data_IF_222320317723
#
_entry.id   IF_222320317723
#
_cell.length_a   1.000
_cell.length_b   1.000
_cell.length_c   1.000
_cell.angle_alpha   90.00
_cell.angle_beta   90.00
_cell.angle_gamma   90.00
#
_symmetry.space_group_name_H-M   'P 1'
#
loop_
_entity.id
_entity.type
_entity.pdbx_description
1 polymer ?
#
# COMPACT_ATOMS: atom_id res chain seq x y z
N UNK A 1 -55.44 78.95 -0.03
CA UNK A 1 -54.40 79.58 -0.86
C UNK A 1 -52.75 79.47 -0.11
N UNK A 2 -51.72 78.38 -0.91
CA UNK A 2 -51.46 78.68 -1.83
C UNK A 2 -50.84 77.19 -2.22
N UNK A 3 -50.75 76.33 -3.51
CA UNK A 3 -49.66 76.01 -4.34
C UNK A 3 -49.02 75.24 -4.09
N UNK A 4 -49.17 74.00 -4.29
CA UNK A 4 -48.00 72.85 -5.02
C UNK A 4 -46.57 73.91 -5.67
N UNK A 5 -45.81 73.00 -5.65
CA UNK A 5 -44.67 72.54 -7.13
C UNK A 5 -43.54 70.93 -6.66
N UNK A 6 -43.50 70.28 -7.19
CA UNK A 6 -43.05 69.40 -7.67
C UNK A 6 -41.35 69.22 -8.18
N UNK A 7 -40.30 69.34 -7.68
CA UNK A 7 -39.04 69.12 -8.39
C UNK A 7 -38.38 67.80 -8.27
N UNK A 8 -38.37 66.75 -9.49
CA UNK A 8 -37.41 66.00 -9.28
C UNK A 8 -35.65 66.06 -8.64
N UNK A 9 -35.01 65.33 -8.38
CA UNK A 9 -33.58 65.12 -9.07
C UNK A 9 -33.22 63.60 -8.75
N UNK A 10 -33.09 63.32 -10.06
CA UNK A 10 -31.82 62.67 -10.37
C UNK A 10 -30.96 61.92 -9.44
N UNK A 11 -30.63 60.96 -8.52
CA UNK A 11 -29.35 60.34 -7.98
C UNK A 11 -28.94 59.11 -8.34
N UNK A 12 -28.43 58.73 -9.75
CA UNK A 12 -27.73 57.78 -9.91
C UNK A 12 -26.35 57.44 -8.72
N UNK A 13 -26.89 56.31 -7.70
CA UNK A 13 -25.60 55.85 -7.05
C UNK A 13 -25.61 54.33 -7.33
N UNK A 14 -24.18 54.03 -7.88
CA UNK A 14 -24.00 52.60 -8.38
C UNK A 14 -23.09 52.57 -7.27
N UNK A 15 -23.65 51.59 -6.42
CA UNK A 15 -23.22 50.54 -5.22
C UNK A 15 -22.99 49.35 -5.93
N UNK A 16 -21.41 48.88 -6.15
CA UNK A 16 -21.16 48.00 -6.10
C UNK A 16 -20.69 47.37 -4.81
N UNK A 17 -22.12 46.03 -4.68
CA UNK A 17 -21.50 45.42 -3.44
C UNK A 17 -21.34 43.98 -4.06
N UNK A 18 -19.51 43.80 -3.78
CA UNK A 18 -18.97 42.43 -3.96
C UNK A 18 -19.20 41.15 -2.47
N UNK A 19 -19.82 40.68 -3.25
CA UNK A 19 -20.17 39.40 -2.23
C UNK A 19 -19.87 38.24 -2.82
N UNK A 20 -18.80 37.81 -2.12
CA UNK A 20 -17.33 36.91 -1.78
C UNK A 20 -18.44 35.51 -2.12
N UNK A 21 -18.02 34.67 -3.80
CA UNK A 21 -18.21 33.33 -3.60
C UNK A 21 -17.18 32.61 -3.15
N UNK A 22 -17.50 31.45 -1.78
CA UNK A 22 -16.77 30.84 -1.12
C UNK A 22 -16.71 29.53 -2.22
N UNK A 23 -15.24 29.78 -2.50
CA UNK A 23 -14.15 28.60 -3.11
C UNK A 23 -14.18 27.56 -1.98
N UNK A 24 -15.49 26.69 -2.23
CA UNK A 24 -15.35 25.22 -1.48
C UNK A 24 -14.10 24.43 -2.05
N UNK A 25 -13.49 24.28 -1.95
CA UNK A 25 -11.87 23.81 -2.20
C UNK A 25 -12.02 22.51 -1.64
N UNK A 26 -12.86 21.49 -2.55
CA UNK A 26 -13.22 20.42 -1.80
C UNK A 26 -12.23 19.53 -2.09
N UNK A 27 -11.64 19.44 -1.01
CA UNK A 27 -9.98 18.19 -1.18
C UNK A 27 -11.08 17.19 -1.27
N UNK A 28 -11.50 16.57 -2.39
CA UNK A 28 -11.98 14.96 -2.78
C UNK A 28 -10.76 14.04 -2.25
N UNK A 29 -11.36 13.52 -1.34
CA UNK A 29 -10.60 11.79 -0.77
C UNK A 29 -9.89 11.48 -2.06
N UNK A 30 -9.01 11.49 -3.26
CA UNK A 30 -8.42 10.55 -4.14
C UNK A 30 -8.40 9.14 -3.22
N UNK A 31 -9.41 8.25 -3.59
CA UNK A 31 -9.24 7.16 -3.10
C UNK A 31 -8.02 6.53 -4.26
N UNK A 32 -6.80 6.47 -3.35
CA UNK A 32 -5.53 6.19 -4.27
C UNK A 32 -5.96 4.84 -5.31
N UNK A 33 -5.49 4.46 -6.01
CA UNK A 33 -5.94 3.67 -7.64
C UNK A 33 -5.73 2.40 -6.44
N UNK A 34 -6.07 1.30 -6.46
CA UNK A 34 -5.50 -0.09 -5.91
C UNK A 34 -4.43 -0.27 -6.49
N UNK A 35 -3.02 -0.72 -5.11
CA UNK A 35 -2.71 -1.10 -6.59
C UNK A 35 -2.21 -2.48 -6.90
N UNK A 36 -1.85 -2.46 -7.92
CA UNK A 36 -2.00 -3.21 -8.79
C UNK A 36 -0.30 -4.39 -8.52
N UNK A 37 0.44 -3.87 -8.15
CA UNK A 37 1.94 -4.72 -7.46
C UNK A 37 2.23 -3.33 -5.98
N UNK A 38 2.90 -4.70 -5.51
CA UNK A 38 3.80 -3.52 -4.43
C UNK A 38 4.97 -4.53 -3.53
N UNK A 39 5.78 -4.01 -2.60
CA UNK A 39 6.26 -4.96 -1.93
C UNK A 39 5.86 -5.07 -0.54
N UNK A 40 5.73 -6.27 -0.23
CA UNK A 40 5.33 -6.77 0.87
C UNK A 40 7.17 -6.88 1.92
N UNK A 41 7.24 -6.09 3.21
CA UNK A 41 8.19 -6.31 4.32
C UNK A 41 7.05 -7.60 5.22
N UNK A 42 8.23 -8.71 5.56
CA UNK A 42 7.91 -9.39 6.60
C UNK A 42 9.16 -9.57 7.60
N UNK A 43 8.61 -9.82 8.88
CA UNK A 43 9.11 -9.99 10.09
C UNK A 43 9.09 -10.90 10.72
N UNK A 44 10.49 -11.93 10.77
CA UNK A 44 10.59 -13.60 11.05
C UNK A 44 11.45 -13.46 12.07
N UNK A 45 11.40 -13.40 13.51
CA UNK A 45 11.81 -13.57 14.48
C UNK A 45 12.27 -11.48 14.76
N UNK A 46 14.01 -11.56 14.61
CA UNK A 46 14.40 -10.09 14.57
C UNK A 46 15.31 -9.96 13.18
N UNK A 47 15.01 -10.24 11.74
CA UNK A 47 15.24 -10.12 10.83
C UNK A 47 14.31 -9.94 9.84
N UNK A 48 13.94 -9.39 8.94
CA UNK A 48 13.00 -8.98 8.03
C UNK A 48 13.98 -9.08 6.39
N UNK A 49 12.29 -9.64 5.68
CA UNK A 49 12.94 -9.95 4.43
C UNK A 49 11.57 -8.88 3.63
N UNK A 50 11.78 -9.11 1.95
CA UNK A 50 10.57 -8.40 1.10
C UNK A 50 10.57 -9.25 0.38
N UNK A 51 9.36 -9.13 -0.45
CA UNK A 51 8.61 -9.61 -1.60
C UNK A 51 7.94 -8.84 -2.28
N UNK A 52 7.93 -9.25 -3.78
CA UNK A 52 7.30 -8.46 -4.60
C UNK A 52 5.88 -9.31 -4.96
N UNK A 53 4.83 -8.58 -4.32
CA UNK A 53 3.21 -8.75 -4.85
C UNK A 53 2.59 -8.34 -6.20
N UNK A 54 2.88 -9.63 -6.55
CA UNK A 54 2.97 -9.37 -8.52
C UNK A 54 1.60 -9.45 -9.21
N UNK A 55 0.81 -9.61 -7.76
CA UNK A 55 -0.52 -9.36 -8.84
C UNK A 55 -1.44 -8.70 -7.93
N UNK A 56 -2.78 -7.98 -7.96
CA UNK A 56 -3.35 -7.05 -7.23
C UNK A 56 -3.88 -8.20 -6.25
N UNK A 57 -4.61 -9.51 -6.37
CA UNK A 57 -4.95 -9.97 -5.52
C UNK A 57 -3.53 -10.57 -4.07
N UNK A 58 -2.78 -10.57 -4.76
CA UNK A 58 -1.61 -10.71 -3.80
C UNK A 58 -1.52 -9.56 -2.58
N UNK A 59 -1.79 -8.24 -3.40
CA UNK A 59 -1.83 -6.98 -2.60
C UNK A 59 -3.17 -7.45 -1.49
N UNK A 60 -4.00 -7.42 -2.16
CA UNK A 60 -5.53 -7.16 -1.29
C UNK A 60 -5.17 -8.75 0.36
N UNK A 61 -4.35 -10.02 -0.48
CA UNK A 61 -4.65 -10.74 0.52
C UNK A 61 -3.15 -10.43 1.93
N UNK A 62 -2.22 -9.72 1.20
CA UNK A 62 -1.29 -9.00 2.28
C UNK A 62 -1.90 -7.82 3.31
N UNK A 63 -2.84 -6.87 2.38
CA UNK A 63 -3.38 -5.86 3.13
C UNK A 63 -4.42 -6.37 4.07
N UNK A 64 -5.24 -7.59 3.87
CA UNK A 64 -6.35 -8.26 5.02
C UNK A 64 -5.23 -8.58 6.09
N UNK A 65 -3.92 -9.52 6.17
CA UNK A 65 -2.57 -9.87 6.79
C UNK A 65 -2.52 -8.38 7.99
N UNK A 66 -1.94 -7.06 7.45
CA UNK A 66 -1.88 -6.12 7.53
C UNK A 66 -2.78 -5.72 8.91
N UNK A 67 -4.12 -5.30 8.04
CA UNK A 67 -5.35 -4.71 9.08
C UNK A 67 -5.84 -5.97 9.94
N UNK A 68 -4.83 -7.29 10.09
CA UNK A 68 -5.06 -7.76 10.88
C UNK A 68 -6.44 -9.14 11.35
N UNK A 69 -6.49 -8.77 9.93
CA UNK A 69 -7.59 -10.06 9.75
C UNK A 69 -7.32 -11.62 9.44
N UNK A 70 -7.96 -12.40 9.84
CA UNK A 70 -7.98 -13.86 10.14
C UNK A 70 -7.85 -14.56 8.72
N UNK A 71 -6.56 -14.61 8.10
CA UNK A 71 -6.31 -14.93 6.66
C UNK A 71 -5.06 -15.72 6.50
N UNK A 72 -5.21 -16.86 5.36
CA UNK A 72 -3.46 -17.71 5.54
C UNK A 72 -2.01 -16.45 5.77
N UNK A 73 -1.70 -16.61 6.58
CA UNK A 73 -0.61 -15.83 6.84
C UNK A 73 0.97 -16.22 6.52
N UNK A 74 1.32 -17.44 6.34
CA UNK A 74 2.92 -17.86 6.10
C UNK A 74 3.41 -17.44 4.52
N UNK A 75 3.53 -16.56 3.82
CA UNK A 75 4.20 -16.24 2.83
C UNK A 75 5.00 -17.64 2.26
N UNK A 76 4.69 -18.09 1.35
CA UNK A 76 5.99 -19.37 0.93
C UNK A 76 5.86 -19.13 -0.72
N UNK A 77 7.29 -19.35 -1.51
CA UNK A 77 7.43 -19.73 -3.05
C UNK A 77 8.55 -19.96 -3.18
N UNK A 78 9.09 -20.37 -4.29
CA UNK A 78 10.58 -20.87 -4.33
C UNK A 78 11.18 -19.65 -4.62
N UNK A 79 12.70 -19.90 -4.02
CA UNK A 79 13.71 -19.04 -3.76
C UNK A 79 14.83 -19.06 -5.12
N UNK A 80 14.42 -17.69 -5.36
CA UNK A 80 15.78 -17.26 -6.54
C UNK A 80 16.77 -16.41 -5.56
N UNK A 81 18.26 -17.71 -5.74
CA UNK A 81 19.13 -17.61 -5.32
C UNK A 81 20.50 -16.72 -6.01
N UNK A 82 21.33 -15.56 -5.43
CA UNK A 82 22.29 -14.67 -6.07
C UNK A 82 21.13 -13.81 -6.68
N UNK A 83 20.35 -13.51 -6.68
CA UNK A 83 19.40 -12.03 -7.36
C UNK A 83 18.68 -11.34 -5.88
N UNK A 84 18.77 -10.25 -5.55
CA UNK A 84 17.77 -9.67 -4.28
C UNK A 84 16.61 -9.98 -5.09
N UNK A 85 16.67 -8.83 -6.00
CA UNK A 85 15.20 -8.27 -6.79
C UNK A 85 15.22 -7.20 -5.82
N UNK A 86 13.72 -6.88 -5.16
CA UNK A 86 13.01 -6.50 -4.17
C UNK A 86 14.13 -6.68 -2.44
N UNK A 87 14.30 -7.72 -2.29
CA UNK A 87 14.80 -8.31 -1.36
C UNK A 87 16.09 -7.46 -0.37
N UNK A 88 16.95 -6.59 -0.72
CA UNK A 88 18.04 -6.49 -0.10
C UNK A 88 17.69 -6.01 1.44
N UNK A 89 18.50 -6.59 2.43
CA UNK A 89 20.29 -6.91 1.73
C UNK A 89 20.43 -8.21 1.26
N UNK A 90 19.46 -9.25 1.19
CA UNK A 90 19.80 -10.42 0.90
C UNK A 90 19.93 -10.49 -0.71
N UNK A 91 20.77 -11.26 -0.72
CA UNK A 91 21.34 -12.70 -2.42
C UNK A 91 20.33 -12.90 -2.86
N UNK A 92 18.86 -13.14 -2.39
CA UNK A 92 17.90 -14.36 -2.73
C UNK A 92 16.66 -13.11 -2.55
N UNK A 93 15.62 -13.85 -3.68
CA UNK A 93 14.30 -13.18 -3.43
C UNK A 93 13.39 -14.49 -3.12
N UNK A 94 12.12 -14.54 -3.29
CA UNK A 94 11.13 -15.19 -3.84
C UNK A 94 10.82 -15.22 -4.95
N UNK A 95 10.56 -16.20 -5.43
CA UNK A 95 9.78 -15.69 -7.58
C UNK A 95 8.67 -14.88 -6.96
N UNK A 96 7.82 -14.25 -7.22
CA UNK A 96 7.08 -13.38 -7.10
C UNK A 96 5.79 -14.28 -8.26
N UNK A 97 6.09 -14.94 -9.28
CA UNK A 97 5.60 -16.13 -9.68
C UNK A 97 4.49 -17.45 -9.05
N UNK A 98 5.23 -17.54 -7.94
CA UNK A 98 5.11 -18.65 -6.97
C UNK A 98 4.72 -18.47 -5.83
N UNK A 99 4.77 -17.06 -5.53
CA UNK A 99 4.18 -16.50 -3.93
C UNK A 99 2.53 -16.99 -4.07
N UNK A 100 2.20 -18.01 -2.58
CA UNK A 100 1.33 -17.85 -2.35
C UNK A 100 0.98 -17.63 -0.36
N UNK A 101 -0.21 -17.94 0.21
CA UNK A 101 -0.32 -17.56 1.22
C UNK A 101 -0.70 -18.92 1.65
N UNK A 102 -0.16 -19.82 2.95
CA UNK A 102 -1.03 -20.89 3.48
C UNK A 102 -1.37 -20.11 4.99
N UNK A 103 -2.11 -21.50 5.24
CA UNK A 103 -2.60 -21.58 6.74
C UNK A 103 -1.48 -22.63 7.70
N UNK A 104 -0.41 -23.66 7.05
CA UNK A 104 -0.01 -24.31 7.25
C UNK A 104 1.08 -24.62 6.53
N UNK A 105 2.20 -25.69 6.57
CA UNK A 105 3.14 -25.92 5.79
C UNK A 105 3.94 -27.32 6.63
N UNK A 106 4.09 -28.60 5.21
CA UNK A 106 4.65 -29.66 6.35
C UNK A 106 6.68 -29.85 6.16
N UNK A 107 6.53 -28.37 5.33
CA UNK A 107 7.80 -28.53 4.50
C UNK A 107 9.11 -28.48 5.48
N UNK A 108 10.10 -28.60 4.62
CA UNK A 108 11.94 -28.45 5.26
C UNK A 108 12.66 -26.94 4.74
N UNK A 109 11.47 -26.21 4.67
CA UNK A 109 11.65 -24.81 4.25
C UNK A 109 11.59 -23.61 5.26
N UNK A 110 11.32 -23.42 6.71
CA UNK A 110 11.19 -22.69 7.05
C UNK A 110 12.50 -22.47 7.83
N UNK A 111 12.79 -21.24 8.50
CA UNK A 111 13.89 -20.76 8.96
C UNK A 111 13.72 -18.55 9.34
N UNK A 112 15.04 -18.75 9.35
CA UNK A 112 15.51 -17.13 9.85
C UNK A 112 15.35 -16.73 8.15
N UNK A 113 15.73 -15.52 7.40
CA UNK A 113 16.06 -15.41 5.96
C UNK A 113 17.76 -15.71 5.84
N UNK A 114 18.17 -15.50 7.13
CA UNK A 114 19.57 -15.64 7.53
C UNK A 114 20.30 -17.27 6.85
N UNK A 115 19.20 -18.11 7.37
CA UNK A 115 19.36 -19.71 6.81
C UNK A 115 19.10 -19.92 5.34
N UNK A 116 18.26 -19.21 4.47
CA UNK A 116 18.19 -19.12 3.08
C UNK A 116 19.11 -18.48 2.17
N UNK A 117 19.99 -17.90 3.10
CA UNK A 117 21.35 -16.69 2.19
C UNK A 117 22.69 -17.82 2.24
N UNK A 118 22.96 -18.09 3.63
CA UNK A 118 23.96 -18.85 4.25
C UNK A 118 23.54 -20.55 3.66
N UNK A 119 22.99 -20.67 3.42
CA UNK A 119 22.28 -22.37 2.40
C UNK A 119 22.05 -23.26 3.55
N UNK A 120 21.74 -22.87 4.69
CA UNK A 120 20.90 -24.06 5.78
C UNK A 120 19.60 -24.07 5.34
N UNK A 121 18.43 -23.65 4.94
CA UNK A 121 17.51 -23.90 4.43
C UNK A 121 17.74 -24.61 2.81
N UNK A 122 17.73 -25.50 2.69
CA UNK A 122 18.21 -26.61 1.33
C UNK A 122 17.09 -26.71 0.78
N UNK A 123 15.92 -26.32 0.82
CA UNK A 123 14.79 -26.30 0.04
C UNK A 123 14.89 -25.37 -0.79
N UNK A 124 14.32 -25.69 -1.90
CA UNK A 124 14.12 -24.91 -3.16
C UNK A 124 12.51 -23.88 -2.64
N UNK A 125 11.62 -24.28 -1.94
CA UNK A 125 10.75 -22.93 -0.75
C UNK A 125 11.37 -22.44 0.10
N UNK A 126 10.61 -21.10 0.47
CA UNK A 126 11.08 -21.09 1.58
C UNK A 126 9.84 -20.60 2.09
N UNK A 127 9.35 -20.96 3.42
CA UNK A 127 8.04 -20.68 3.62
C UNK A 127 8.09 -20.73 5.65
N UNK A 128 8.73 -18.99 6.05
CA UNK A 128 8.92 -18.81 7.11
C UNK A 128 7.15 -18.81 8.13
N UNK A 129 7.42 -19.71 9.19
CA UNK A 129 5.79 -19.64 9.90
C UNK A 129 5.80 -18.56 10.82
N UNK A 130 6.93 -18.07 10.99
CA UNK A 130 6.99 -17.09 12.20
C UNK A 130 6.89 -15.71 11.31
N UNK A 131 6.59 -15.26 10.09
CA UNK A 131 6.40 -14.09 9.37
C UNK A 131 5.73 -13.56 9.66
N UNK A 132 5.42 -12.31 9.66
CA UNK A 132 4.28 -11.31 10.21
C UNK A 132 4.72 -10.21 9.05
N UNK A 133 3.76 -9.74 8.40
CA UNK A 133 3.46 -8.88 7.61
C UNK A 133 4.05 -7.35 8.56
N UNK A 134 4.68 -6.21 8.19
CA UNK A 134 4.92 -5.15 8.74
C UNK A 134 4.66 -4.02 8.06
N UNK A 135 4.85 -3.85 6.76
CA UNK A 135 4.66 -2.81 5.90
C UNK A 135 4.05 -3.44 4.52
N UNK A 136 3.06 -2.88 3.36
CA UNK A 136 3.34 -2.77 1.98
C UNK A 136 3.42 -1.29 1.43
N UNK A 137 4.29 -1.18 0.54
CA UNK A 137 4.42 -0.31 0.08
C UNK A 137 4.44 -0.66 -1.78
N UNK A 138 4.00 0.53 -2.26
CA UNK A 138 3.81 0.10 -3.82
C UNK A 138 5.03 0.19 -4.64
N UNK A 139 4.70 -0.92 -5.46
CA UNK A 139 5.99 -0.87 -6.60
C UNK A 139 5.59 -0.02 -8.19
N UNK A 140 6.27 0.49 -8.12
CA UNK A 140 5.92 1.49 -9.35
C UNK A 140 6.01 0.70 -10.64
N UNK A 141 5.18 1.11 -11.48
CA UNK A 141 4.93 0.12 -12.74
C UNK A 141 6.07 0.74 -14.15
#
# INVERSE_FOLDING_TARGET
MSKTRRAASTGLAVLLSAGAVAALSGCSPQADAPLTRAVATFQVVDQSFKVELATPELVEHAQKLLDGEDVSAIPLGTVVRGDASVNEPWTWHIDPATLEFADFTTEVCDGLPEYVEDGTVTSDVYCPWSAKITAIEPLAD
#
